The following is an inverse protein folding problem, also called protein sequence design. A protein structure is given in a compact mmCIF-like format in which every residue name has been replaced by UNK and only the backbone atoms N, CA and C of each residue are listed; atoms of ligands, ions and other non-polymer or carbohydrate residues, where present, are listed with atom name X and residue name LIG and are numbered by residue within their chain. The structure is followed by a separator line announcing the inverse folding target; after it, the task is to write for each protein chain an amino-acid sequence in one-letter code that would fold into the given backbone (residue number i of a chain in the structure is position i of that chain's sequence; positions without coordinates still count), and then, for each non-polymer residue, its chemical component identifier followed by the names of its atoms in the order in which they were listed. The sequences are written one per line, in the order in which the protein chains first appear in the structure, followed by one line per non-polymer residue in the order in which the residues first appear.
data_IF_112110717290
#
_entry.id   IF_112110717290
#
_cell.length_a   1.000
_cell.length_b   1.000
_cell.length_c   1.000
_cell.angle_alpha   90.00
_cell.angle_beta   90.00
_cell.angle_gamma   90.00
#
_symmetry.space_group_name_H-M   'P 1'
#
loop_
_entity.id
_entity.type
_entity.pdbx_description
1 polymer ?
#
# COMPACT_ATOMS: atom_id res chain seq x y z
N UNK A 1 -6.91 1.88 22.01
CA UNK A 1 -6.00 0.71 21.65
C UNK A 1 -6.15 0.71 20.35
N UNK A 2 -7.37 0.75 19.57
CA UNK A 2 -7.71 0.81 17.67
C UNK A 2 -6.64 1.87 17.07
N UNK A 3 -6.59 2.95 17.32
CA UNK A 3 -5.68 3.81 16.43
C UNK A 3 -3.53 3.35 16.56
N UNK A 4 -3.89 2.45 17.75
CA UNK A 4 -1.92 2.69 17.99
C UNK A 4 -1.94 1.37 17.14
N UNK A 5 -2.75 0.28 16.77
CA UNK A 5 -2.93 -1.11 16.29
C UNK A 5 -2.82 -0.74 14.74
N UNK A 6 -4.03 -0.01 14.52
CA UNK A 6 -4.07 0.69 12.93
C UNK A 6 -2.78 1.20 12.44
N UNK A 7 -2.18 2.57 13.30
CA UNK A 7 -0.66 3.08 12.78
C UNK A 7 0.41 1.80 12.45
N UNK A 8 0.48 0.95 13.54
CA UNK A 8 1.28 -0.19 13.80
C UNK A 8 1.20 -0.76 12.53
N UNK A 9 0.28 -1.51 11.83
CA UNK A 9 -0.41 -1.95 11.01
C UNK A 9 -0.02 -1.23 9.50
N UNK A 10 -0.37 -0.16 9.32
CA UNK A 10 0.00 0.84 8.30
C UNK A 10 1.02 0.86 8.12
N UNK A 11 2.57 0.60 9.11
CA UNK A 11 3.84 0.69 8.96
C UNK A 11 4.13 -0.88 8.83
N UNK A 12 3.64 -2.28 8.72
CA UNK A 12 3.81 -3.38 8.21
C UNK A 12 3.79 -3.25 7.07
N UNK A 13 2.67 -2.82 6.70
CA UNK A 13 1.95 -3.11 5.12
C UNK A 13 2.91 -2.32 4.09
N UNK A 14 3.36 -0.88 4.90
CA UNK A 14 4.29 -0.40 4.12
C UNK A 14 5.49 -1.15 3.64
N UNK A 15 6.01 -1.05 4.79
CA UNK A 15 7.46 -1.52 5.12
C UNK A 15 7.62 -2.91 4.17
N UNK A 16 6.09 -4.06 4.20
CA UNK A 16 6.34 -4.94 2.96
C UNK A 16 6.11 -4.56 1.53
N UNK A 17 5.52 -3.40 1.49
CA UNK A 17 5.13 -2.66 -0.16
C UNK A 17 6.53 -2.30 -0.72
N UNK A 18 7.00 -1.07 0.05
CA UNK A 18 8.09 -0.53 0.28
C UNK A 18 9.24 -1.31 -0.23
N UNK A 19 9.84 -2.13 0.60
CA UNK A 19 10.74 -2.95 1.16
C UNK A 19 10.96 -4.42 0.88
N UNK A 20 10.15 -4.74 -0.42
CA UNK A 20 10.29 -6.02 -0.20
C UNK A 20 9.02 -6.02 -1.72
N UNK A 21 8.03 -5.54 -1.83
CA UNK A 21 7.57 -5.74 -3.31
C UNK A 21 8.15 -4.77 -4.15
N UNK A 22 8.11 -3.52 -3.59
CA UNK A 22 8.56 -2.45 -5.08
C UNK A 22 9.99 -2.52 -5.17
N UNK A 23 11.14 -3.60 -4.49
CA UNK A 23 12.46 -3.73 -5.43
C UNK A 23 12.42 -5.03 -6.44
N UNK A 24 10.91 -6.07 -5.79
CA UNK A 24 10.95 -6.84 -6.78
C UNK A 24 10.13 -6.53 -8.41
N UNK A 25 9.16 -5.61 -8.06
CA UNK A 25 8.73 -5.35 -9.15
C UNK A 25 9.57 -4.57 -9.93
N UNK A 26 10.46 -3.33 -9.38
CA UNK A 26 11.83 -3.16 -9.92
C UNK A 26 12.31 -3.32 -11.10
N UNK A 27 13.15 -4.58 -10.45
CA UNK A 27 13.43 -5.35 -11.60
C UNK A 27 12.61 -6.15 -12.64
N UNK A 28 11.34 -6.02 -12.59
CA UNK A 28 10.72 -6.84 -13.76
C UNK A 28 10.31 -5.83 -14.35
N UNK A 29 9.82 -4.84 -13.95
CA UNK A 29 9.23 -3.32 -14.72
C UNK A 29 11.03 -2.48 -15.37
N UNK A 30 11.80 -2.79 -15.40
CA UNK A 30 12.98 -2.11 -15.86
C UNK A 30 12.90 -0.72 -15.13
N UNK A 31 12.73 -0.16 -13.83
CA UNK A 31 13.32 1.03 -13.04
C UNK A 31 12.23 1.89 -13.43
N UNK A 32 11.13 1.41 -13.63
CA UNK A 32 9.78 2.28 -13.86
C UNK A 32 10.11 3.46 -12.80
N UNK A 33 10.77 4.42 -13.32
CA UNK A 33 10.73 5.93 -12.00
C UNK A 33 9.79 6.81 -12.59
N UNK A 34 9.14 7.22 -12.23
CA UNK A 34 8.20 8.66 -12.49
C UNK A 34 8.99 9.87 -11.92
N UNK A 35 9.55 9.17 -11.05
CA UNK A 35 9.99 10.27 -10.12
C UNK A 35 10.47 11.51 -10.70
N UNK A 36 11.17 11.55 -11.93
CA UNK A 36 12.33 12.51 -12.79
C UNK A 36 11.24 13.23 -13.55
N UNK A 37 10.09 12.79 -13.84
CA UNK A 37 8.46 13.28 -14.67
C UNK A 37 8.54 15.07 -14.35
N UNK A 38 9.04 15.65 -14.33
CA UNK A 38 8.45 17.13 -13.36
C UNK A 38 8.56 18.48 -14.87
N UNK A 39 7.73 19.74 -14.69
CA UNK A 39 7.84 20.73 -15.28
C UNK A 39 8.35 21.75 -14.43
N UNK A 40 9.05 22.29 -15.10
CA UNK A 40 9.69 23.68 -14.52
C UNK A 40 8.95 24.84 -15.02
N UNK A 41 8.38 25.64 -14.07
CA UNK A 41 7.53 26.64 -14.01
C UNK A 41 8.72 28.50 -14.33
N UNK A 42 9.92 28.38 -14.14
CA UNK A 42 11.01 28.91 -14.10
C UNK A 42 11.78 29.16 -15.55
N UNK A 43 11.48 28.37 -16.64
CA UNK A 43 11.89 28.73 -18.02
C UNK A 43 13.32 27.54 -18.28
N UNK A 44 13.86 27.27 -17.06
CA UNK A 44 15.42 26.52 -17.03
C UNK A 44 14.54 24.97 -17.13
N UNK A 45 15.38 24.67 -17.72
CA UNK A 45 15.64 22.75 -17.39
C UNK A 45 16.34 22.51 -17.16
N UNK A 46 16.15 21.32 -15.80
CA UNK A 46 17.00 20.78 -14.97
C UNK A 46 17.06 19.43 -15.16
N UNK A 47 17.75 19.11 -14.56
CA UNK A 47 18.44 17.06 -15.72
C UNK A 47 17.75 16.54 -14.20
N UNK A 48 17.44 16.84 -13.17
CA UNK A 48 16.82 16.05 -11.90
C UNK A 48 15.71 17.00 -11.30
N UNK A 49 14.52 16.17 -10.65
CA UNK A 49 13.82 16.76 -9.86
C UNK A 49 14.38 17.73 -8.47
N UNK A 50 15.45 16.69 -7.88
CA UNK A 50 16.61 17.84 -7.27
C UNK A 50 17.16 18.41 -7.39
N UNK A 51 17.71 19.05 -8.37
CA UNK A 51 18.33 20.20 -8.71
C UNK A 51 17.82 20.82 -8.78
N UNK A 52 16.28 20.86 -9.72
CA UNK A 52 15.26 21.97 -10.21
C UNK A 52 14.47 22.52 -8.24
N UNK A 53 14.07 21.12 -7.57
CA UNK A 53 14.38 21.72 -6.29
C UNK A 53 15.43 22.80 -5.21
N UNK A 54 17.15 22.52 -5.49
CA UNK A 54 17.73 22.96 -4.86
C UNK A 54 17.90 24.15 -5.65
N UNK A 55 17.67 24.69 -6.81
CA UNK A 55 17.36 25.68 -7.44
C UNK A 55 16.19 26.88 -7.32
N UNK A 56 15.53 26.59 -6.09
CA UNK A 56 14.77 27.11 -5.75
C UNK A 56 13.42 27.31 -6.89
N UNK A 57 13.11 26.67 -7.87
CA UNK A 57 12.87 26.74 -9.15
C UNK A 57 11.38 25.88 -8.65
N UNK A 58 10.43 26.80 -9.08
CA UNK A 58 8.65 25.93 -9.04
C UNK A 58 8.75 24.89 -10.16
N UNK A 59 8.27 23.62 -9.49
CA UNK A 59 8.58 22.53 -10.27
C UNK A 59 6.73 21.84 -10.04
N UNK A 60 6.45 21.55 -11.37
CA UNK A 60 5.13 20.83 -11.25
C UNK A 60 5.79 19.32 -11.64
N UNK A 61 5.48 18.59 -10.68
CA UNK A 61 6.01 17.53 -10.03
C UNK A 61 5.06 15.89 -10.31
N UNK A 62 4.49 16.02 -11.79
CA UNK A 62 3.18 15.12 -12.06
C UNK A 62 3.82 13.33 -11.78
N UNK A 63 5.07 13.09 -11.80
CA UNK A 63 5.36 12.37 -11.84
C UNK A 63 5.62 11.72 -10.41
N UNK A 64 5.88 12.43 -9.55
CA UNK A 64 5.14 12.22 -8.32
C UNK A 64 4.23 11.81 -7.95
N UNK A 65 3.11 12.30 -8.44
CA UNK A 65 1.62 12.17 -7.92
C UNK A 65 1.67 10.55 -8.94
N UNK A 66 1.77 10.64 -9.93
CA UNK A 66 1.81 8.88 -10.71
C UNK A 66 2.50 8.02 -9.71
N UNK A 67 3.78 8.18 -9.49
CA UNK A 67 4.07 7.25 -8.57
C UNK A 67 3.10 6.94 -7.20
N UNK A 68 2.91 8.20 -6.57
CA UNK A 68 1.61 8.02 -5.57
C UNK A 68 0.71 7.28 -5.72
N UNK A 69 -0.32 7.09 -7.07
CA UNK A 69 -1.34 5.95 -7.31
C UNK A 69 -1.01 5.11 -7.66
N UNK A 70 0.46 4.83 -7.97
CA UNK A 70 0.90 3.60 -8.14
C UNK A 70 1.03 3.16 -7.18
N UNK A 71 1.46 2.97 -5.93
CA UNK A 71 1.99 3.08 -4.78
C UNK A 71 0.91 2.43 -3.79
N UNK A 72 0.28 3.24 -3.88
CA UNK A 72 -1.40 3.27 -3.48
C UNK A 72 -2.60 1.80 -4.01
N UNK A 73 -2.16 1.74 -5.76
CA UNK A 73 -2.69 0.78 -5.76
C UNK A 73 -1.99 -0.78 -5.73
N UNK A 74 -0.64 -0.83 -5.62
CA UNK A 74 -0.09 -2.34 -4.94
C UNK A 74 -0.06 -1.92 -3.79
N UNK A 75 -0.34 -1.14 -2.77
CA UNK A 75 -0.48 -1.24 -1.63
C UNK A 75 -1.96 -1.79 -1.14
N UNK A 76 -2.48 -1.45 -1.84
CA UNK A 76 -4.24 -2.09 -1.76
C UNK A 76 -4.25 -3.50 -2.29
N UNK A 77 -3.56 -3.58 -3.29
CA UNK A 77 -3.68 -5.09 -3.74
C UNK A 77 -2.79 -6.21 -2.82
N UNK A 78 -1.63 -5.53 -2.11
CA UNK A 78 -1.24 -6.62 -1.15
C UNK A 78 -1.90 -6.23 0.12
N UNK A 79 -2.53 -5.46 0.37
CA UNK A 79 -3.42 -5.72 1.62
C UNK A 79 -4.65 -6.50 1.34
N UNK A 80 -5.66 -6.80 0.03
CA UNK A 80 -6.15 -7.47 -0.65
C UNK A 80 -5.96 -8.77 -0.63
N UNK A 81 -4.74 -8.80 -0.99
CA UNK A 81 -4.12 -10.62 -0.91
C UNK A 81 -3.56 -11.28 0.25
N UNK A 82 -3.22 -10.23 1.41
CA UNK A 82 -3.23 -10.69 2.72
C UNK A 82 -4.58 -10.84 2.98
N UNK A 83 -5.45 -9.84 3.48
CA UNK A 83 -6.96 -10.81 3.98
C UNK A 83 -7.47 -11.55 3.10
N UNK A 84 -7.02 -11.91 1.89
CA UNK A 84 -7.60 -13.22 1.24
C UNK A 84 -6.88 -14.43 1.55
N UNK A 85 -5.61 -14.14 1.65
CA UNK A 85 -5.13 -15.55 2.38
C UNK A 85 -5.55 -15.61 3.41
N UNK A 86 -5.69 -14.71 4.71
CA UNK A 86 -6.43 -15.01 6.44
C UNK A 86 -7.22 -15.94 6.31
N UNK A 87 -8.46 -14.96 5.13
CA UNK A 87 -9.50 -15.68 5.14
C UNK A 87 -9.76 -17.05 4.58
N UNK A 88 -8.78 -17.61 3.41
CA UNK A 88 -8.65 -18.74 3.03
C UNK A 88 -8.11 -19.73 3.85
N UNK A 89 -6.99 -19.25 4.89
CA UNK A 89 -6.34 -20.22 6.13
C UNK A 89 -7.20 -20.55 7.03
N UNK A 90 -8.52 -19.64 7.29
CA UNK A 90 -9.71 -19.27 8.15
C UNK A 90 -10.22 -20.76 7.94
N UNK A 91 -9.76 -22.13 8.29
CA UNK A 91 -10.78 -23.15 8.14
C UNK A 91 -12.21 -22.54 9.05
N UNK A 92 -13.45 -22.81 8.36
CA UNK A 92 -14.49 -22.47 8.98
C UNK A 92 -14.09 -23.45 10.50
N UNK A 93 -14.72 -22.05 11.50
CA UNK A 93 -14.74 -22.80 12.74
C UNK A 93 -15.96 -23.81 12.75
N UNK A 94 -16.13 -25.20 13.07
CA UNK A 94 -17.47 -25.35 13.28
C UNK A 94 -18.09 -24.89 13.92
N UNK A 95 -19.08 -24.92 12.82
CA UNK A 95 -20.24 -23.63 13.91
C UNK A 95 -20.60 -24.17 14.98
N UNK A 96 -20.02 -23.51 16.29
CA UNK A 96 -20.40 -24.07 17.67
C UNK A 96 -21.79 -24.66 17.69
N UNK A 97 -21.46 -25.98 18.13
CA UNK A 97 -22.80 -27.09 17.58
C UNK A 97 -24.00 -26.13 18.50
N UNK A 98 -25.27 -25.25 18.28
CA UNK A 98 -25.56 -24.73 19.22
C UNK A 98 -25.99 -25.39 20.85
N UNK A 99 -25.69 -24.83 21.89
CA UNK A 99 -25.01 -25.36 23.05
C UNK A 99 -26.64 -25.67 23.45
N UNK A 100 -27.43 -25.47 23.49
CA UNK A 100 -29.05 -25.26 23.52
C UNK A 100 -30.07 -25.79 22.11
N UNK A 101 -30.13 -27.06 23.10
CA UNK A 101 -31.31 -27.92 22.33
C UNK A 101 -32.58 -26.67 23.02
N UNK A 102 -33.20 -26.41 21.86
CA UNK A 102 -34.64 -25.95 22.44
C UNK A 102 -35.12 -26.87 23.05
N UNK A 103 -35.59 -27.20 24.20
CA UNK A 103 -36.28 -28.97 24.80
C UNK A 103 -37.66 -27.88 25.14
N UNK A 104 -38.41 -28.29 24.62
CA UNK A 104 -39.66 -27.28 25.08
C UNK A 104 -40.53 -28.36 26.34
N UNK A 105 -39.45 -29.26 27.09
CA UNK A 105 -39.84 -29.95 28.14
C UNK A 105 -38.58 -30.11 29.46
N UNK A 106 -37.62 -29.22 29.42
CA UNK A 106 -36.62 -29.42 30.85
C UNK A 106 -37.21 -28.89 31.62
N UNK A 107 -37.51 -29.83 32.80
CA UNK A 107 -38.17 -29.01 33.89
C UNK A 107 -36.63 -29.08 34.71
#
# INVERSE_FOLDING_TARGET
VGIIIGGAFTSIVNSLVNDIIMPILSIFTRKIDFTNLFITLDGSTYDTLEAAKKAGAVTINYGAFITGILNFLIMAFVVFLLVRWINQFKKPEPTAAPTTKQCPYCF
#
